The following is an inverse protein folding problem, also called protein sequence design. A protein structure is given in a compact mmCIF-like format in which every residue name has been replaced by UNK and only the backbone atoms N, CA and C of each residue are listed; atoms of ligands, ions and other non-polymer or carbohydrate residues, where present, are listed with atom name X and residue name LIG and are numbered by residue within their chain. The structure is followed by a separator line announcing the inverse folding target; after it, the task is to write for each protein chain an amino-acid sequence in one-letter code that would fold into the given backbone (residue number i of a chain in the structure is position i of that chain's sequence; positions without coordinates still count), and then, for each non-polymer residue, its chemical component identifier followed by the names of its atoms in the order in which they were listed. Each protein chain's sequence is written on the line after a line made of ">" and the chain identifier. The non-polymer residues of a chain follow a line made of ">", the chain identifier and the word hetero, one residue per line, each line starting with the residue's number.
data_IF_128702037398
#
_entry.id   IF_128702037398
#
_cell.length_a   1.000
_cell.length_b   1.000
_cell.length_c   1.000
_cell.angle_alpha   90.00
_cell.angle_beta   90.00
_cell.angle_gamma   90.00
#
_symmetry.space_group_name_H-M   'P 1'
#
loop_
_entity.id
_entity.type
_entity.pdbx_description
1 polymer ?
#
# COMPACT_ATOMS: atom_id res chain seq x y z
N UNK A 1 10.55 10.98 16.59
CA UNK A 1 10.31 11.68 15.82
C UNK A 1 9.65 12.82 15.25
N UNK A 2 8.06 12.44 15.96
CA UNK A 2 6.72 13.38 15.98
C UNK A 2 6.79 14.70 16.64
N UNK A 3 7.32 14.68 17.82
CA UNK A 3 7.16 16.02 18.15
C UNK A 3 7.88 17.10 17.39
N UNK A 4 9.25 16.77 16.91
CA UNK A 4 10.42 17.35 16.13
C UNK A 4 9.52 17.41 14.24
N UNK A 5 8.84 16.81 14.13
CA UNK A 5 8.37 17.26 12.73
C UNK A 5 7.25 18.00 12.99
N UNK A 6 6.17 18.03 13.80
CA UNK A 6 4.79 19.04 14.36
C UNK A 6 5.58 20.43 14.61
N UNK A 7 6.72 20.38 15.28
CA UNK A 7 7.96 21.87 15.98
C UNK A 7 7.99 22.66 14.47
N UNK A 8 8.42 21.73 13.27
CA UNK A 8 8.66 22.13 12.26
C UNK A 8 7.74 22.61 11.40
N UNK A 9 6.53 21.70 11.33
CA UNK A 9 5.25 22.38 10.60
C UNK A 9 4.90 23.51 11.01
N UNK A 10 5.08 23.72 12.34
CA UNK A 10 4.15 25.05 12.95
C UNK A 10 4.89 26.37 12.33
N UNK A 11 6.35 25.90 12.50
CA UNK A 11 7.60 26.99 11.45
C UNK A 11 7.28 27.33 10.44
N UNK A 12 6.60 26.61 9.64
CA UNK A 12 6.58 26.77 8.01
C UNK A 12 5.42 27.84 7.65
N UNK A 13 5.67 28.33 6.63
CA UNK A 13 4.51 29.45 6.07
C UNK A 13 3.35 28.54 5.93
N UNK A 14 2.06 29.03 6.19
CA UNK A 14 0.60 28.53 5.79
C UNK A 14 0.14 27.91 4.98
N UNK A 15 1.06 27.68 3.62
CA UNK A 15 0.85 27.14 2.54
C UNK A 15 2.09 27.03 1.60
N UNK A 16 2.15 26.29 0.35
CA UNK A 16 3.19 25.54 -0.06
C UNK A 16 4.12 24.67 0.04
N UNK A 17 4.97 24.56 -0.96
CA UNK A 17 5.28 23.34 -1.15
C UNK A 17 6.25 22.65 -0.18
N UNK A 18 6.92 23.48 0.63
CA UNK A 18 8.15 23.39 2.56
C UNK A 18 6.71 22.88 3.28
N UNK A 19 5.77 23.33 3.50
CA UNK A 19 4.52 23.15 3.98
C UNK A 19 4.04 21.34 4.05
N UNK A 20 3.75 21.11 3.11
CA UNK A 20 3.44 19.84 2.18
C UNK A 20 4.54 18.64 2.48
N UNK A 21 5.73 19.29 2.03
CA UNK A 21 6.81 18.05 2.68
C UNK A 21 6.78 17.80 4.18
N UNK A 22 6.63 19.03 4.75
CA UNK A 22 6.87 18.74 6.13
C UNK A 22 5.22 18.31 6.62
N UNK A 23 3.93 18.44 6.67
CA UNK A 23 3.09 17.58 6.49
C UNK A 23 3.52 15.66 6.21
N UNK A 24 3.78 16.11 5.24
CA UNK A 24 3.68 14.28 4.52
C UNK A 24 4.90 13.60 5.23
N UNK A 25 6.17 14.21 5.94
CA UNK A 25 6.85 13.39 6.94
C UNK A 25 6.44 13.33 8.34
N UNK A 26 5.48 14.19 8.59
CA UNK A 26 5.09 14.56 9.88
C UNK A 26 3.42 13.01 10.25
N UNK A 27 3.25 12.83 8.64
CA UNK A 27 2.24 11.80 8.19
C UNK A 27 2.71 10.44 8.35
N UNK A 28 4.27 10.32 7.83
CA UNK A 28 5.30 9.40 7.68
C UNK A 28 5.65 8.65 9.63
N UNK A 29 5.73 9.62 9.88
CA UNK A 29 6.34 9.40 11.49
C UNK A 29 5.09 8.93 12.28
N UNK A 30 4.03 9.53 12.11
CA UNK A 30 2.46 8.59 12.34
C UNK A 30 2.06 7.51 11.99
N UNK A 31 2.35 7.15 10.63
CA UNK A 31 2.20 6.21 10.26
C UNK A 31 3.24 4.76 10.45
N UNK A 32 4.46 5.47 10.81
CA UNK A 32 4.95 4.29 11.57
C UNK A 32 5.34 4.07 12.99
N UNK A 33 4.62 4.97 13.44
CA UNK A 33 4.10 4.66 14.79
C UNK A 33 2.99 3.79 15.22
N UNK A 34 2.18 3.77 14.19
CA UNK A 34 0.77 3.17 14.04
C UNK A 34 1.47 1.82 14.20
N UNK A 35 2.40 1.38 13.11
CA UNK A 35 3.10 0.22 12.68
C UNK A 35 3.47 -0.79 14.52
N UNK A 36 4.16 0.55 15.00
CA UNK A 36 5.27 -0.12 15.90
C UNK A 36 3.90 0.13 17.31
N UNK A 37 3.18 0.44 17.36
CA UNK A 37 2.54 1.33 18.71
C UNK A 37 0.75 -0.10 18.80
N UNK A 38 0.40 0.39 17.02
CA UNK A 38 -1.28 -0.15 16.49
C UNK A 38 -2.27 0.76 17.08
N UNK A 39 -1.59 1.77 17.66
CA UNK A 39 -2.64 2.87 18.32
C UNK A 39 -2.85 3.55 16.97
N UNK A 40 -4.76 3.16 16.71
CA UNK A 40 -5.55 3.61 15.88
C UNK A 40 -5.57 5.28 15.12
N UNK A 41 -5.54 5.77 16.08
CA UNK A 41 -5.19 7.63 16.44
C UNK A 41 -3.78 8.14 15.26
N UNK A 42 -2.95 7.18 15.59
CA UNK A 42 -2.13 7.84 14.75
C UNK A 42 -1.85 7.20 13.16
N UNK A 43 -2.58 6.29 13.11
CA UNK A 43 -3.20 6.42 11.99
C UNK A 43 -3.90 6.95 11.10
N UNK A 44 -4.92 7.41 12.13
CA UNK A 44 -5.54 9.06 11.59
C UNK A 44 -4.82 10.08 11.47
N UNK A 45 -4.18 10.26 12.07
CA UNK A 45 -3.12 11.65 12.27
C UNK A 45 -2.33 11.30 10.46
N UNK A 46 -2.02 10.11 10.22
CA UNK A 46 -0.70 9.92 9.10
C UNK A 46 -1.75 10.94 8.09
N UNK A 47 -3.77 10.29 8.01
CA UNK A 47 -4.27 10.66 6.83
C UNK A 47 -4.41 12.14 7.03
N UNK A 48 -4.38 12.47 7.99
CA UNK A 48 -4.66 14.22 8.07
C UNK A 48 -3.62 14.37 7.63
N UNK A 49 -2.20 14.39 8.09
CA UNK A 49 -1.52 14.76 7.09
C UNK A 49 -1.06 15.05 6.09
N UNK A 50 -1.28 13.82 5.45
CA UNK A 50 -1.39 13.37 4.19
C UNK A 50 -2.67 14.69 3.06
N UNK A 51 -3.94 14.36 3.93
CA UNK A 51 -4.53 15.47 3.35
C UNK A 51 -4.41 16.82 3.50
N UNK A 52 -4.23 17.24 4.50
CA UNK A 52 -3.09 18.52 4.79
C UNK A 52 -2.37 18.90 3.43
N UNK A 53 -1.55 17.68 3.54
CA UNK A 53 -0.79 18.59 2.60
C UNK A 53 -0.77 18.32 1.16
N UNK A 54 -1.94 17.98 0.63
CA UNK A 54 -2.61 17.87 -0.68
C UNK A 54 -3.33 19.13 -1.07
N UNK A 55 -3.55 20.00 0.46
CA UNK A 55 -4.58 20.90 0.24
C UNK A 55 -3.26 21.64 0.44
N UNK A 56 -2.17 21.71 0.55
CA UNK A 56 -0.96 22.99 0.74
C UNK A 56 -0.68 22.62 -0.54
N UNK A 57 -0.67 21.43 -1.07
CA UNK A 57 -0.07 21.65 -2.78
C UNK A 57 -0.87 21.30 -3.87
N UNK A 58 -1.73 21.58 -4.31
CA UNK A 58 -2.28 21.15 -5.53
C UNK A 58 -2.27 21.82 -6.17
N UNK A 59 -2.59 20.64 -7.06
CA UNK A 59 -2.01 20.97 -9.00
C UNK A 59 -0.42 20.60 -8.91
N UNK A 60 0.17 20.30 -8.05
CA UNK A 60 1.90 20.00 -8.36
C UNK A 60 2.44 18.70 -9.10
N UNK A 61 3.31 18.95 -9.27
CA UNK A 61 3.97 17.06 -9.86
C UNK A 61 4.77 16.73 -8.40
N UNK A 62 4.15 16.64 -7.19
CA UNK A 62 4.64 15.85 -6.04
C UNK A 62 3.53 15.34 -5.42
N UNK A 63 2.61 15.73 -5.92
CA UNK A 63 1.01 15.15 -5.06
C UNK A 63 1.67 13.73 -4.94
N UNK A 64 1.80 13.04 -5.70
CA UNK A 64 1.70 11.80 -6.15
C UNK A 64 2.33 11.25 -4.33
N UNK A 65 3.62 11.44 -4.08
CA UNK A 65 3.85 11.21 -2.67
C UNK A 65 2.99 11.48 -1.52
N UNK A 66 2.05 11.75 -1.94
CA UNK A 66 1.14 12.19 -0.24
C UNK A 66 0.17 11.64 -1.13
N UNK A 67 -0.38 11.34 -2.25
CA UNK A 67 -1.52 10.41 -2.51
C UNK A 67 -1.45 9.01 -2.46
N UNK A 68 0.40 8.84 -2.69
CA UNK A 68 0.56 7.46 -2.11
C UNK A 68 0.44 6.71 -0.43
N UNK A 69 1.49 7.41 0.05
CA UNK A 69 1.48 7.54 1.47
C UNK A 69 -0.27 7.61 2.20
N UNK A 70 -0.84 8.33 1.35
CA UNK A 70 -2.46 8.27 1.91
C UNK A 70 -3.15 6.93 1.65
N UNK A 71 -2.87 6.56 0.03
CA UNK A 71 -3.68 5.12 -0.18
C UNK A 71 -2.90 4.00 0.69
N UNK A 72 -1.87 3.98 0.99
CA UNK A 72 -1.12 3.05 2.40
C UNK A 72 -1.95 3.43 3.70
N UNK A 73 -1.85 4.04 3.84
CA UNK A 73 -2.64 4.38 5.65
C UNK A 73 -4.01 3.64 5.12
N UNK A 74 -5.44 4.76 4.09
CA UNK A 74 -6.53 3.60 4.12
C UNK A 74 -6.67 2.35 3.90
N UNK A 75 -5.99 1.73 3.21
CA UNK A 75 -5.97 0.59 2.73
C UNK A 75 -5.14 -0.34 4.27
N UNK A 76 -4.25 0.28 4.81
CA UNK A 76 -4.30 -0.14 6.64
C UNK A 76 -5.72 0.27 7.28
N UNK A 77 -6.32 1.15 7.04
CA UNK A 77 -7.38 1.22 7.92
C UNK A 77 -8.59 0.62 7.50
N UNK A 78 -8.61 0.00 6.35
CA UNK A 78 -9.72 -0.97 5.84
C UNK A 78 -9.60 -2.18 6.39
N UNK A 79 -8.31 -2.74 6.53
CA UNK A 79 -7.86 -3.81 7.49
C UNK A 79 -8.16 -4.24 8.85
N UNK A 80 -7.82 -2.74 9.73
CA UNK A 80 -8.52 -2.65 10.83
C UNK A 80 -10.09 -2.50 11.26
N UNK A 81 -10.68 -1.99 10.51
CA UNK A 81 -11.96 -1.52 10.67
C UNK A 81 -13.29 -2.34 9.77
N UNK A 82 -12.39 -2.55 8.53
CA UNK A 82 -13.50 -3.32 7.44
C UNK A 82 -14.37 -2.44 6.92
N UNK A 83 -14.28 -1.22 6.55
CA UNK A 83 -14.88 -0.12 6.08
C UNK A 83 -14.95 -0.25 4.68
N UNK A 84 -15.91 -0.64 3.52
CA UNK A 84 -15.39 -0.58 2.21
C UNK A 84 -15.32 0.61 1.48
N UNK A 85 -15.54 2.47 2.29
CA UNK A 85 -15.35 3.07 1.59
C UNK A 85 -13.89 3.45 1.86
N UNK A 86 -13.22 2.79 2.83
CA UNK A 86 -11.38 2.95 3.16
C UNK A 86 -11.10 2.30 1.93
N UNK A 87 -11.63 1.24 1.93
CA UNK A 87 -10.73 0.47 0.54
C UNK A 87 -11.18 1.21 -1.00
N UNK A 88 -11.81 1.87 -1.01
CA UNK A 88 -12.67 2.80 -2.36
C UNK A 88 -11.79 3.77 -1.81
N UNK A 89 -11.31 4.60 -0.87
CA UNK A 89 -10.62 5.57 -1.29
C UNK A 89 -8.75 5.37 -1.53
N UNK A 90 -8.82 4.29 -0.70
CA UNK A 90 -7.14 3.45 -1.18
C UNK A 90 -6.52 3.51 -2.32
N UNK A 91 -8.12 2.79 -3.53
CA UNK A 91 -8.07 2.73 -4.63
C UNK A 91 -7.47 3.96 -5.46
N UNK A 92 -8.29 5.01 -4.77
CA UNK A 92 -8.41 6.14 -5.44
C UNK A 92 -7.13 6.70 -5.56
N UNK A 93 -6.44 6.71 -4.37
CA UNK A 93 -5.32 7.38 -4.03
C UNK A 93 -4.03 6.92 -4.59
N UNK A 94 -3.83 5.46 -4.77
CA UNK A 94 -3.18 4.73 -5.20
C UNK A 94 -3.19 4.94 -6.87
N UNK A 95 -4.52 5.24 -7.73
CA UNK A 95 -4.27 5.20 -8.76
C UNK A 95 -4.23 6.59 -9.58
N UNK A 96 -4.28 7.95 -8.27
CA UNK A 96 -3.74 8.93 -8.43
C UNK A 96 -2.16 9.21 -8.34
N UNK A 97 -1.66 8.38 -7.26
CA UNK A 97 -0.09 8.39 -7.18
C UNK A 97 0.33 8.04 -8.35
N UNK A 98 0.11 6.62 -8.54
CA UNK A 98 0.69 5.98 -10.20
C UNK A 98 0.76 7.03 -11.31
N UNK A 99 -0.78 7.44 -11.23
CA UNK A 99 -0.74 8.36 -12.23
C UNK A 99 0.29 9.30 -13.09
N UNK A 100 0.73 10.21 -11.76
CA UNK A 100 1.48 11.29 -11.48
C UNK A 100 3.28 10.58 -11.42
N UNK A 101 3.36 9.50 -10.59
CA UNK A 101 4.84 8.76 -10.18
C UNK A 101 5.40 8.81 -11.38
N UNK A 102 6.90 9.30 -11.24
CA UNK A 102 7.89 9.00 -12.53
C UNK A 102 7.67 7.11 -12.52
N UNK A 103 8.15 6.29 -13.80
CA UNK A 103 7.72 5.09 -13.87
C UNK A 103 9.20 4.13 -12.99
N UNK A 104 10.03 5.36 -13.15
CA UNK A 104 11.54 4.88 -12.40
C UNK A 104 11.01 5.26 -10.72
N UNK A 105 10.77 5.76 -10.12
CA UNK A 105 10.71 6.21 -8.86
C UNK A 105 10.49 4.62 -8.38
N UNK A 106 11.68 4.99 -6.87
CA UNK A 106 11.54 3.57 -6.05
C UNK A 106 10.39 3.09 -5.67
N UNK A 107 10.11 4.12 -4.64
CA UNK A 107 8.44 3.86 -4.47
C UNK A 107 6.97 3.23 -5.12
N UNK A 108 7.50 3.37 -6.60
CA UNK A 108 6.28 3.23 -8.00
C UNK A 108 5.89 1.31 -7.59
N UNK A 109 6.73 0.53 -6.87
CA UNK A 109 6.92 -0.64 -6.88
C UNK A 109 5.96 -1.16 -5.26
N UNK A 110 5.79 -0.84 -4.67
CA UNK A 110 5.07 -0.47 -3.36
C UNK A 110 3.92 -0.36 -3.96
N UNK A 111 3.37 0.88 -4.21
CA UNK A 111 1.88 1.53 -4.49
C UNK A 111 1.34 0.81 -5.60
N UNK A 112 2.26 -0.08 -6.20
CA UNK A 112 1.72 -0.96 -7.50
C UNK A 112 1.03 -2.29 -6.46
N UNK A 113 2.30 -2.72 -5.80
CA UNK A 113 1.81 -3.90 -4.97
C UNK A 113 0.54 -4.07 -4.07
N UNK A 114 0.26 -2.73 -3.30
CA UNK A 114 -0.88 -2.21 -2.56
C UNK A 114 -2.07 -1.69 -3.56
N UNK A 115 -2.04 -1.41 -4.79
CA UNK A 115 -3.34 -1.32 -5.71
C UNK A 115 -3.79 -2.65 -6.03
N UNK A 116 -2.63 -3.68 -6.27
CA UNK A 116 -3.44 -5.06 -6.35
C UNK A 116 -3.89 -5.65 -4.76
N UNK A 117 -3.53 -5.68 -4.22
CA UNK A 117 -3.77 -5.97 -2.70
C UNK A 117 -5.68 -5.48 -2.63
N UNK A 118 -5.68 -4.00 -2.91
CA UNK A 118 -7.25 -3.34 -3.16
C UNK A 118 -8.10 -3.92 -3.94
N UNK A 119 -7.56 -4.44 -5.29
CA UNK A 119 -8.07 -4.84 -6.40
C UNK A 119 -8.73 -6.50 -5.64
N UNK A 120 -7.77 -7.19 -5.32
CA UNK A 120 -7.64 -8.38 -4.84
C UNK A 120 -8.57 -8.38 -3.46
N UNK A 121 -9.13 -7.74 -2.87
CA UNK A 121 -9.74 -7.33 -1.29
C UNK A 121 -11.04 -7.38 -2.01
N UNK A 122 -11.08 -6.20 -2.73
CA UNK A 122 -12.78 -5.99 -3.52
C UNK A 122 -13.32 -7.18 -4.25
N UNK A 123 -11.85 -7.99 -5.13
CA UNK A 123 -12.58 -9.08 -5.40
C UNK A 123 -13.19 -10.00 -4.45
N UNK A 124 -12.67 -10.04 -3.46
CA UNK A 124 -13.02 -11.35 -1.96
C UNK A 124 -14.73 -10.54 -1.68
N UNK A 125 -14.67 -9.25 -1.63
CA UNK A 125 -15.54 -8.82 -1.23
C UNK A 125 -16.85 -8.53 -1.72
N UNK A 126 -16.70 -8.39 -3.22
CA UNK A 126 -17.67 -8.55 -4.30
C UNK A 126 -18.38 -9.96 -4.85
N UNK A 127 -17.30 -10.64 -4.33
CA UNK A 127 -17.73 -11.94 -5.18
C UNK A 127 -17.70 -13.44 -3.65
N UNK A 128 -17.31 -13.36 -2.98
CA UNK A 128 -18.06 -13.66 -1.39
C UNK A 128 -18.50 -12.84 -0.57
N UNK A 129 -19.03 -12.13 -0.40
CA UNK A 129 -19.78 -11.55 0.77
C UNK A 129 -20.62 -10.62 -0.25
N UNK A 130 -20.80 -10.47 -1.52
CA UNK A 130 -22.15 -10.10 -2.41
C UNK A 130 -22.11 -8.47 -2.28
N UNK A 131 -21.04 -7.94 -2.03
CA UNK A 131 -21.18 -6.55 -1.51
C UNK A 131 -20.87 -5.81 -2.83
N UNK A 132 -21.63 -4.63 -3.37
CA UNK A 132 -21.64 -3.80 -4.63
C UNK A 132 -20.28 -2.35 -4.36
N UNK A 133 -19.41 -2.71 -4.85
CA UNK A 133 -18.79 -1.12 -5.31
C UNK A 133 -19.30 0.00 -5.95
N UNK A 134 -19.23 0.94 -5.98
CA UNK A 134 -19.69 2.07 -7.17
C UNK A 134 -18.54 1.95 -8.34
N UNK A 135 -17.96 0.86 -8.58
CA UNK A 135 -16.79 0.80 -9.47
C UNK A 135 -17.28 0.16 -10.88
N UNK A 136 -17.02 0.53 -12.02
CA UNK A 136 -17.18 0.39 -13.31
C UNK A 136 -16.89 -1.13 -13.82
N UNK A 137 -16.51 -1.93 -13.09
CA UNK A 137 -15.78 -3.10 -13.05
C UNK A 137 -16.46 -4.13 -12.17
N UNK A 138 -16.74 -5.52 -12.72
CA UNK A 138 -17.13 -6.57 -12.10
C UNK A 138 -16.07 -7.45 -11.28
N UNK A 139 -16.46 -8.07 -10.19
CA UNK A 139 -15.08 -9.16 -9.29
C UNK A 139 -13.88 -9.77 -10.17
N UNK A 140 -14.78 -10.50 -11.19
CA UNK A 140 -13.31 -10.83 -12.09
C UNK A 140 -12.64 -9.87 -12.75
N UNK A 141 -12.87 -8.36 -13.35
CA UNK A 141 -12.10 -7.46 -13.73
C UNK A 141 -11.01 -7.23 -12.64
N UNK A 142 -11.87 -7.07 -11.28
CA UNK A 142 -11.07 -6.23 -9.89
C UNK A 142 -9.71 -7.76 -9.74
N UNK A 143 -9.97 -8.89 -9.92
CA UNK A 143 -8.74 -9.48 -9.92
C UNK A 143 -8.12 -9.82 -10.62
N UNK A 144 -8.24 -9.53 -12.07
CA UNK A 144 -7.64 -9.24 -13.29
C UNK A 144 -6.67 -8.12 -12.82
N UNK A 145 -7.13 -7.17 -12.72
CA UNK A 145 -6.38 -5.59 -12.17
C UNK A 145 -5.38 -6.09 -11.60
N UNK A 146 -5.64 -7.05 -9.96
CA UNK A 146 -4.88 -7.18 -9.35
C UNK A 146 -3.53 -7.90 -9.46
N UNK A 147 -3.70 -9.25 -10.23
CA UNK A 147 -2.71 -9.71 -10.86
C UNK A 147 -2.02 -9.23 -11.91
N UNK A 148 -2.39 -7.86 -12.70
CA UNK A 148 -2.03 -7.48 -13.47
C UNK A 148 -0.92 -6.51 -12.72
N UNK A 149 -1.34 -5.62 -11.71
CA UNK A 149 -0.48 -4.78 -10.36
C UNK A 149 0.70 -5.81 -9.29
N UNK A 150 0.00 -6.32 -9.06
CA UNK A 150 1.16 -7.41 -8.37
C UNK A 150 2.42 -8.46 -9.62
N UNK A 151 1.98 -8.52 -10.70
CA UNK A 151 3.32 -8.84 -11.35
C UNK A 151 3.99 -7.80 -11.63
N UNK A 152 3.26 -6.50 -12.42
CA UNK A 152 4.34 -5.22 -12.26
C UNK A 152 4.87 -4.51 -11.26
N UNK A 153 4.06 -4.84 -10.09
CA UNK A 153 5.46 -4.64 -8.47
C UNK A 153 6.39 -5.54 -8.97
N UNK A 154 6.53 -6.79 -9.15
CA UNK A 154 7.10 -8.11 -9.03
C UNK A 154 8.28 -7.80 -10.34
N UNK A 155 7.75 -7.62 -11.08
CA UNK A 155 8.87 -7.17 -12.21
C UNK A 155 10.11 -5.77 -11.75
N UNK A 156 9.37 -5.06 -11.09
CA UNK A 156 10.34 -3.94 -10.78
C UNK A 156 11.13 -3.98 -9.62
N UNK A 157 10.65 -5.30 -8.56
CA UNK A 157 11.11 -5.45 -8.03
C UNK A 157 12.64 -6.16 -7.54
N UNK A 158 13.93 -5.97 -7.10
CA UNK A 158 15.06 -6.33 -7.42
C UNK A 158 14.95 -8.13 -7.10
N UNK A 159 15.82 -8.75 -7.79
CA UNK A 159 15.33 -10.39 -7.53
C UNK A 159 15.78 -10.87 -6.34
N UNK A 160 16.52 -10.49 -5.49
CA UNK A 160 16.53 -10.48 -4.29
C UNK A 160 16.15 -9.77 -3.46
N UNK A 161 15.03 -8.88 -3.72
CA UNK A 161 14.64 -8.06 -2.89
C UNK A 161 13.46 -8.82 -2.15
N UNK A 162 13.54 -8.52 -0.68
CA UNK A 162 12.27 -9.04 0.55
C UNK A 162 11.37 -8.80 -0.31
N UNK A 163 10.84 -7.50 -0.53
CA UNK A 163 9.86 -7.17 -0.82
C UNK A 163 9.43 -8.17 -2.32
N UNK A 164 10.25 -8.17 -3.57
CA UNK A 164 9.65 -8.94 -3.88
C UNK A 164 8.69 -10.41 -3.56
N UNK A 165 9.06 -10.60 -2.50
CA UNK A 165 8.62 -12.39 -1.89
C UNK A 165 7.04 -11.90 -1.73
N UNK A 166 6.47 -10.75 -0.86
CA UNK A 166 5.22 -9.62 -1.22
C UNK A 166 4.46 -10.23 -1.88
N UNK A 167 4.81 -9.47 -3.02
CA UNK A 167 4.20 -9.85 -4.46
C UNK A 167 3.95 -10.99 -5.26
N UNK A 168 5.11 -11.84 -4.76
CA UNK A 168 5.21 -13.38 -5.56
C UNK A 168 4.02 -13.97 -4.88
N UNK A 169 4.07 -13.73 -3.03
CA UNK A 169 2.81 -14.31 -2.70
C UNK A 169 0.96 -13.90 -2.39
N UNK A 170 1.21 -12.52 -2.86
CA UNK A 170 -0.25 -11.65 -3.07
C UNK A 170 -0.25 -12.56 -4.68
N UNK A 171 0.60 -12.65 -5.90
CA UNK A 171 0.22 -12.90 -7.09
C UNK A 171 -0.63 -14.77 -6.27
N UNK A 172 0.30 -15.43 -5.77
CA UNK A 172 -0.08 -16.74 -5.39
C UNK A 172 -1.54 -16.91 -4.71
N UNK A 173 -1.59 -15.67 -3.77
CA UNK A 173 -3.20 -15.77 -3.28
C UNK A 173 -4.60 -14.90 -4.41
N UNK A 174 -4.15 -14.58 -5.19
CA UNK A 174 -5.01 -13.81 -6.32
C UNK A 174 -5.22 -14.78 -7.20
N UNK A 175 -4.46 -16.17 -7.84
CA UNK A 175 -4.56 -16.65 -8.47
C UNK A 175 -5.56 -17.92 -7.70
N UNK A 176 -4.99 -18.01 -6.37
CA UNK A 176 -5.63 -19.08 -5.56
C UNK A 176 -7.40 -18.72 -5.53
N UNK A 177 -7.65 -17.42 -5.44
CA UNK A 177 -8.91 -16.86 -5.14
C UNK A 177 -9.67 -17.02 -6.76
N UNK A 178 -8.92 -16.55 -7.48
CA UNK A 178 -9.51 -17.38 -8.86
C UNK A 178 -9.81 -18.44 -9.05
N UNK A 179 -8.65 -19.50 -8.53
CA UNK A 179 -9.46 -21.30 -8.55
C UNK A 179 -10.58 -21.26 -8.41
N UNK A 180 -10.48 -20.58 -6.77
CA UNK A 180 -11.28 -21.37 -5.50
C UNK A 180 -12.93 -20.16 -6.97
N UNK A 181 -13.08 -19.08 -7.67
CA UNK A 181 -14.23 -18.73 -8.01
C UNK A 181 -14.53 -19.38 -9.46
N UNK A 182 -13.36 -19.59 -10.05
CA UNK A 182 -13.95 -20.72 -11.55
C UNK A 182 -13.34 -21.74 -11.30
N UNK A 183 -12.81 -22.65 -10.71
CA UNK A 183 -12.07 -24.01 -10.73
C UNK A 183 -11.34 -24.43 -11.59
N UNK A 184 -10.94 -23.22 -12.37
CA UNK A 184 -10.00 -23.56 -13.34
C UNK A 184 -8.14 -24.13 -13.01
N UNK A 185 -8.30 -25.65 -13.65
CA UNK A 185 -6.50 -25.99 -13.13
C UNK A 185 -5.39 -25.30 -13.18
N UNK A 186 -5.51 -24.45 -14.45
CA UNK A 186 -4.77 -23.12 -14.93
C UNK A 186 -4.46 -21.76 -13.88
N UNK A 187 -5.54 -21.81 -12.78
CA UNK A 187 -5.21 -20.95 -11.82
C UNK A 187 -4.49 -21.48 -10.74
N UNK A 188 -5.03 -22.78 -10.03
CA UNK A 188 -4.86 -23.97 -9.43
C UNK A 188 -2.56 -23.72 -9.38
N UNK A 189 -2.15 -24.10 -10.76
CA UNK A 189 -1.23 -23.93 -11.51
C UNK A 189 -0.24 -23.19 -11.67
N UNK A 190 -0.46 -21.71 -11.63
CA UNK A 190 -0.22 -20.45 -11.67
C UNK A 190 -0.15 -20.18 -10.13
N UNK A 191 -0.93 -20.18 -9.49
CA UNK A 191 -0.82 -20.05 -7.39
C UNK A 191 0.34 -20.77 -7.25
N UNK A 192 0.77 -21.94 -7.36
CA UNK A 192 1.48 -23.08 -6.68
C UNK A 192 2.87 -22.64 -7.15
N UNK A 193 3.16 -22.09 -8.71
CA UNK A 193 3.94 -21.97 -8.90
C UNK A 193 4.57 -20.34 -8.25
N UNK A 194 3.70 -19.28 -8.32
CA UNK A 194 4.15 -18.19 -7.39
C UNK A 194 4.43 -17.87 -6.21
N UNK A 195 3.96 -19.47 -5.57
CA UNK A 195 3.92 -19.62 -3.58
C UNK A 195 5.07 -20.16 -3.68
N UNK A 196 5.42 -21.13 -4.46
CA UNK A 196 6.80 -22.14 -4.70
C UNK A 196 8.15 -20.87 -4.87
N UNK A 197 8.11 -20.24 -5.82
CA UNK A 197 8.85 -19.22 -6.08
C UNK A 197 9.02 -17.81 -4.70
N UNK A 198 7.97 -17.51 -4.30
CA UNK A 198 8.21 -16.89 -2.46
C UNK A 198 9.01 -17.34 -1.82
N UNK A 199 8.67 -18.87 -1.45
CA UNK A 199 9.31 -19.58 -0.89
C UNK A 199 10.58 -20.07 -0.71
N UNK A 200 11.39 -19.89 -2.20
CA UNK A 200 12.09 -20.30 -2.78
C UNK A 200 13.37 -19.01 -2.59
N UNK A 201 12.70 -17.62 -2.94
CA UNK A 201 13.61 -16.81 -2.06
C UNK A 201 13.30 -16.84 -1.23
N UNK A 202 12.76 -16.65 -0.73
CA UNK A 202 13.07 -16.34 1.35
C UNK A 202 13.75 -17.40 1.84
N UNK A 203 13.94 -18.63 1.16
CA UNK A 203 15.01 -19.48 1.31
C UNK A 203 16.15 -19.14 0.72
N UNK A 204 16.39 -18.58 0.04
CA UNK A 204 18.21 -17.64 -0.99
C UNK A 204 18.01 -16.69 0.32
N UNK A 205 17.63 -15.88 0.69
CA UNK A 205 17.76 -14.59 1.69
C UNK A 205 17.78 -14.99 3.26
N UNK A 206 17.21 -16.27 3.51
CA UNK A 206 17.18 -16.44 5.15
C UNK A 206 16.41 -16.02 5.41
N UNK A 207 15.43 -15.67 5.26
CA UNK A 207 14.14 -14.83 5.68
C UNK A 207 13.33 -16.15 5.98
N UNK A 208 12.50 -15.89 7.11
CA UNK A 208 11.62 -17.04 8.16
C UNK A 208 10.24 -16.26 7.28
N UNK A 209 9.12 -16.67 8.30
CA UNK A 209 7.71 -16.13 8.53
C UNK A 209 7.44 -15.13 9.20
N UNK A 210 8.48 -14.88 9.96
CA UNK A 210 8.16 -14.00 11.21
C UNK A 210 8.42 -12.03 10.39
N UNK A 211 9.52 -12.68 9.11
CA UNK A 211 9.48 -11.63 8.26
C UNK A 211 8.14 -11.12 7.44
N UNK A 212 6.91 -12.37 7.38
CA UNK A 212 6.13 -12.18 6.59
C UNK A 212 4.93 -11.33 8.08
N UNK A 213 5.21 -11.36 9.24
CA UNK A 213 4.29 -11.08 10.20
C UNK A 213 4.57 -9.72 10.01
N UNK A 214 5.83 -9.28 10.08
CA UNK A 214 6.34 -7.88 10.03
C UNK A 214 5.85 -7.05 8.46
N UNK A 215 5.20 -7.79 7.91
CA UNK A 215 4.46 -7.16 6.58
C UNK A 215 2.81 -7.17 7.15
N UNK A 216 2.63 -5.87 6.93
CA UNK A 216 1.11 -6.00 7.45
C UNK A 216 0.43 -6.66 6.84
N UNK A 217 -0.02 -7.85 7.07
CA UNK A 217 -1.30 -9.15 6.81
C UNK A 217 -2.74 -7.76 7.32
N UNK A 218 -2.98 -8.16 5.93
CA UNK A 218 -4.57 -7.59 5.86
C UNK A 218 -5.04 -8.29 7.20
N UNK A 219 -5.68 -8.68 8.27
CA UNK A 219 -6.24 -9.68 8.66
C UNK A 219 -7.60 -10.12 8.34
N UNK A 220 -7.31 -11.61 7.74
CA UNK A 220 -8.97 -11.98 7.32
C UNK A 220 -9.84 -12.28 8.20
N UNK A 221 -9.90 -11.83 9.40
CA UNK A 221 -10.66 -11.37 10.29
C UNK A 221 -11.34 -10.08 11.16
N UNK A 222 -11.29 -8.88 11.08
CA UNK A 222 -11.20 -7.93 11.25
C UNK A 222 -12.60 -7.36 10.22
N UNK A 223 -13.59 -7.58 10.05
CA UNK A 223 -14.71 -6.84 9.41
C UNK A 223 -15.91 -7.59 8.75
N UNK A 224 -16.90 -6.91 8.82
CA UNK A 224 -18.41 -8.12 8.55
C UNK A 224 -17.97 -8.54 7.08
N UNK A 225 -17.33 -8.14 6.39
CA UNK A 225 -16.89 -8.28 4.62
C UNK A 225 -15.68 -9.06 3.88
N UNK A 226 -14.72 -9.71 5.05
CA UNK A 226 -14.19 -10.65 4.29
C UNK A 226 -14.86 -12.32 5.17
N UNK A 227 -14.63 -13.30 4.95
CA UNK A 227 -14.76 -14.71 4.93
C UNK A 227 -13.63 -15.46 5.75
N UNK A 228 -13.59 -16.04 6.73
CA UNK A 228 -12.41 -16.59 7.78
C UNK A 228 -11.42 -17.93 6.26
N UNK A 229 -12.07 -18.11 5.18
CA UNK A 229 -11.33 -18.57 4.07
C UNK A 229 -10.96 -17.92 3.19
N UNK A 230 -11.23 -16.27 3.46
CA UNK A 230 -10.18 -15.55 2.45
C UNK A 230 -9.15 -15.88 2.23
N UNK A 231 -8.42 -15.70 1.35
CA UNK A 231 -7.23 -15.50 1.00
C UNK A 231 -6.41 -14.44 1.85
N UNK A 232 -4.90 -14.37 2.54
CA UNK A 232 -4.21 -13.35 2.94
C UNK A 232 -3.47 -12.53 2.40
N UNK A 233 -4.04 -11.11 2.34
CA UNK A 233 -3.07 -10.51 1.61
C UNK A 233 -2.44 -9.24 2.35
N UNK A 234 -0.87 -9.32 1.78
CA UNK A 234 0.20 -8.77 2.46
C UNK A 234 0.13 -6.99 2.11
N UNK A 235 0.71 -6.39 2.16
CA UNK A 235 1.05 -4.84 2.21
C UNK A 235 2.19 -4.72 2.31
N UNK A 236 2.73 -3.79 1.56
CA UNK A 236 4.06 -3.28 1.57
C UNK A 236 4.03 -1.81 2.40
N UNK A 237 4.41 -1.82 3.09
CA UNK A 237 4.60 -0.66 4.43
C UNK A 237 5.48 0.25 4.09
N UNK A 238 5.98 0.77 2.63
CA UNK A 238 6.72 1.79 2.15
C UNK A 238 6.22 3.03 1.93
N UNK A 239 6.69 3.75 2.58
CA UNK A 239 6.25 5.49 2.61
C UNK A 239 7.32 6.13 2.03
N UNK A 240 7.04 6.90 0.88
CA UNK A 240 7.71 7.70 -0.04
C UNK A 240 7.75 9.03 0.81
N UNK A 241 9.25 9.23 1.49
CA UNK A 241 10.30 9.81 1.80
C UNK A 241 10.46 11.14 1.74
N UNK A 242 11.05 10.95 -0.03
CA UNK A 242 11.56 12.30 -0.71
C UNK A 242 11.78 11.51 -2.43
N UNK A 243 11.37 12.79 -3.13
CA UNK A 243 11.41 12.70 -4.62
C UNK A 243 12.91 12.51 -5.16
N UNK A 244 13.71 12.26 -5.37
CA UNK A 244 15.05 12.34 -6.08
C UNK A 244 15.04 13.57 -6.55
N UNK A 245 13.85 14.13 -7.13
CA UNK A 245 13.85 14.92 -8.26
C UNK A 245 12.96 16.31 -7.06
N UNK A 246 13.04 16.32 -6.27
CA UNK A 246 12.24 17.29 -5.22
C UNK A 246 13.73 18.27 -4.77
N UNK A 247 13.57 19.83 -4.84
CA UNK A 247 14.58 20.78 -4.79
C UNK A 247 14.96 20.28 -3.21
N UNK A 248 15.97 20.37 -3.01
CA UNK A 248 16.74 20.75 -1.52
C UNK A 248 16.40 21.64 -0.89
N UNK A 249 15.73 21.35 0.61
CA UNK A 249 15.34 22.56 0.96
C UNK A 249 16.92 22.92 2.10
N UNK A 250 17.17 24.03 2.77
CA UNK A 250 17.86 23.99 3.67
C UNK A 250 17.28 24.05 4.97
N UNK A 251 17.64 22.76 5.20
CA UNK A 251 17.01 22.03 6.60
C UNK A 251 17.18 20.57 6.46
N UNK A 252 17.17 19.93 5.18
CA UNK A 252 16.76 18.53 4.26
C UNK A 252 17.91 17.78 5.22
N UNK A 253 19.07 18.17 6.00
CA UNK A 253 20.55 17.43 6.29
C UNK A 253 19.94 16.48 7.77
N UNK A 254 18.79 16.86 8.30
CA UNK A 254 17.97 16.53 9.49
C UNK A 254 17.23 15.35 9.31
N UNK A 255 16.63 14.90 7.57
CA UNK A 255 15.42 13.85 7.40
C UNK A 255 16.19 12.89 6.63
N UNK A 256 18.04 12.37 6.18
CA UNK A 256 18.02 11.86 5.58
C UNK A 256 18.17 10.44 6.43
N UNK A 257 18.12 10.51 8.07
CA UNK A 257 18.19 9.32 8.22
C UNK A 257 17.18 8.99 9.33
N UNK A 258 17.11 7.35 8.60
CA UNK A 258 16.24 6.41 9.46
C UNK A 258 15.31 6.01 8.34
#
# INVERSE_FOLDING_TARGET
>A
MVNRSSDAVARAPASGLDRAIRLGHEGIAHARRFDYLGKFEDLEKAIKCNEEALRCCAETPFEYLFWGNMGVCRLTSFGHRGEPSELAMAREALERALKYCPPHHPTRAAWLGNLGVAHSLAFDIMVRCGLKFDWDYSGTEAIQAAISHHKNAADRAPEDGATRIVYLLNLGNSHAALFDHRGEKNDLNEAIEYLEAAMSLMGRLNLDKDYLLDSAVVPSNYGPCLRTDSPTYFMVREYANHDPFLPHFPGDEMYVCL
#
